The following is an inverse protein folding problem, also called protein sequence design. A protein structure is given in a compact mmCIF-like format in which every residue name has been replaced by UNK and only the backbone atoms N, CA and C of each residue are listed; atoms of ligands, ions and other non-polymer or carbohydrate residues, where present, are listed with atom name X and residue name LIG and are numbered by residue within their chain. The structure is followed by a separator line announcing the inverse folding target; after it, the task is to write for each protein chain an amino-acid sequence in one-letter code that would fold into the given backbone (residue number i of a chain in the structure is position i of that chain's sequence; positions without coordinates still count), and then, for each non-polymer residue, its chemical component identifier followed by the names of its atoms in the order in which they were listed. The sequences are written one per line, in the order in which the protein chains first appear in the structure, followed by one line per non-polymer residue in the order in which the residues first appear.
data_IF_223301195415
#
_entry.id   IF_223301195415
#
_cell.length_a   1.000
_cell.length_b   1.000
_cell.length_c   1.000
_cell.angle_alpha   90.00
_cell.angle_beta   90.00
_cell.angle_gamma   90.00
#
_symmetry.space_group_name_H-M   'P 1'
#
loop_
_entity.id
_entity.type
_entity.pdbx_description
1 polymer ?
#
# COMPACT_ATOMS: atom_id res chain seq x y z
N UNK A 1 17.71 -43.68 -23.16
CA UNK A 1 19.12 -43.54 -23.85
C UNK A 1 20.45 -42.28 -23.11
N UNK A 2 20.66 -42.57 -21.84
CA UNK A 2 22.48 -42.92 -22.00
C UNK A 2 23.01 -41.83 -22.53
N UNK A 3 23.82 -40.99 -21.34
CA UNK A 3 25.18 -40.51 -21.19
C UNK A 3 25.75 -39.40 -22.05
N UNK A 4 26.36 -38.62 -21.80
CA UNK A 4 27.41 -38.31 -20.71
C UNK A 4 28.12 -36.97 -20.56
N UNK A 5 28.98 -37.02 -19.38
CA UNK A 5 29.75 -35.95 -19.16
C UNK A 5 31.32 -36.09 -19.49
N UNK A 6 32.20 -35.69 -19.15
CA UNK A 6 32.62 -34.71 -18.54
C UNK A 6 33.77 -33.66 -19.21
N UNK A 7 34.22 -32.95 -19.16
CA UNK A 7 36.04 -32.23 -18.89
C UNK A 7 35.72 -31.32 -17.64
N UNK A 8 36.88 -31.50 -17.09
CA UNK A 8 37.95 -30.67 -16.00
C UNK A 8 39.02 -30.54 -16.37
N UNK A 9 39.33 -29.40 -15.34
CA UNK A 9 40.90 -29.06 -15.79
C UNK A 9 41.57 -27.85 -16.90
N UNK A 10 41.76 -26.82 -16.76
CA UNK A 10 43.14 -26.49 -16.37
C UNK A 10 43.96 -25.68 -15.77
N UNK A 11 44.56 -26.07 -14.81
CA UNK A 11 45.70 -25.31 -13.80
C UNK A 11 46.69 -24.76 -14.14
N UNK A 12 47.17 -23.36 -14.29
CA UNK A 12 48.34 -22.68 -15.32
C UNK A 12 48.82 -21.65 -14.26
N UNK A 13 49.13 -21.54 -13.36
CA UNK A 13 50.47 -21.01 -12.29
C UNK A 13 51.18 -20.22 -13.05
N UNK A 14 51.46 -19.04 -13.10
CA UNK A 14 52.68 -17.81 -13.42
C UNK A 14 53.07 -16.74 -12.24
N UNK A 15 53.83 -16.88 -11.65
CA UNK A 15 54.47 -16.40 -10.50
C UNK A 15 55.70 -15.85 -11.07
N UNK A 16 56.13 -14.34 -11.50
CA UNK A 16 57.25 -14.21 -11.08
C UNK A 16 57.93 -12.58 -11.30
N UNK A 17 58.16 -11.99 -10.45
CA UNK A 17 59.15 -11.38 -9.35
C UNK A 17 59.36 -10.01 -10.68
N UNK A 18 59.30 -8.70 -10.11
CA UNK A 18 60.60 -8.28 -10.02
C UNK A 18 60.15 -6.89 -9.23
N UNK A 19 61.11 -7.06 -8.51
CA UNK A 19 60.96 -5.67 -7.18
C UNK A 19 61.58 -4.21 -7.75
N UNK A 20 61.74 -3.39 -7.11
CA UNK A 20 62.49 -2.28 -6.97
C UNK A 20 61.77 -1.07 -7.50
N UNK A 21 61.93 0.00 -6.46
CA UNK A 21 61.52 1.65 -6.38
C UNK A 21 61.06 2.10 -5.27
N UNK A 22 61.49 2.44 -4.25
CA UNK A 22 61.36 3.38 -3.18
C UNK A 22 61.36 4.99 -3.40
N UNK A 23 60.25 5.70 -3.26
CA UNK A 23 60.66 7.11 -2.15
C UNK A 23 59.00 7.21 -1.85
N UNK A 24 59.12 7.77 -0.70
CA UNK A 24 57.78 8.18 0.02
C UNK A 24 57.06 9.19 -0.59
N UNK A 25 55.95 9.33 -0.64
CA UNK A 25 54.81 10.29 -0.49
C UNK A 25 53.91 10.19 0.53
N UNK A 26 53.61 11.08 1.32
CA UNK A 26 52.56 11.23 2.27
C UNK A 26 51.15 10.91 1.38
N UNK A 27 50.59 10.44 3.12
CA UNK A 27 49.22 9.99 3.79
C UNK A 27 48.17 10.74 2.37
N UNK A 28 47.14 9.74 2.40
CA UNK A 28 46.35 9.76 1.48
C UNK A 28 45.51 8.35 2.05
N UNK A 29 45.01 8.43 3.36
CA UNK A 29 44.36 7.53 3.42
C UNK A 29 43.08 6.58 2.66
N UNK A 30 42.83 6.31 1.71
CA UNK A 30 41.46 6.10 0.87
C UNK A 30 40.78 4.85 1.88
N UNK A 31 39.88 5.28 2.50
CA UNK A 31 39.12 3.85 2.76
C UNK A 31 38.38 3.75 1.41
N UNK A 32 38.22 2.20 1.66
CA UNK A 32 37.16 1.87 0.52
C UNK A 32 36.00 2.72 0.83
N UNK A 33 34.85 3.12 -0.12
CA UNK A 33 33.56 3.73 -0.33
C UNK A 33 33.19 2.71 0.93
N UNK A 34 32.85 3.33 2.13
CA UNK A 34 31.87 2.41 2.89
C UNK A 34 30.18 2.62 1.93
N UNK A 35 29.65 1.61 2.13
CA UNK A 35 28.20 1.44 1.66
C UNK A 35 27.86 1.24 2.65
N UNK A 36 27.39 2.84 2.24
CA UNK A 36 26.22 3.80 2.88
C UNK A 36 24.88 2.85 2.43
N UNK A 37 24.68 1.73 3.73
CA UNK A 37 23.52 0.75 3.49
C UNK A 37 22.61 2.28 4.01
N UNK A 38 22.00 2.55 2.77
CA UNK A 38 20.79 3.48 3.14
C UNK A 38 19.41 3.27 4.06
N UNK A 39 19.89 2.94 5.47
CA UNK A 39 18.67 2.93 6.35
C UNK A 39 17.92 3.92 6.05
N UNK A 40 16.86 3.65 5.45
CA UNK A 40 15.50 4.86 5.15
C UNK A 40 15.57 5.15 6.84
N UNK A 41 15.50 6.82 6.87
CA UNK A 41 15.03 7.02 8.25
C UNK A 41 13.51 7.03 8.56
N UNK A 42 13.22 5.84 9.35
CA UNK A 42 11.47 5.36 10.09
C UNK A 42 10.64 6.81 9.78
N UNK A 43 9.67 6.96 9.30
CA UNK A 43 8.71 7.82 9.16
C UNK A 43 8.37 8.60 10.78
N UNK A 44 8.48 9.74 10.94
CA UNK A 44 8.23 10.64 11.50
C UNK A 44 6.97 10.99 11.89
N UNK A 45 5.99 10.95 10.73
CA UNK A 45 4.82 11.72 10.36
C UNK A 45 4.14 10.60 9.40
N UNK A 46 2.97 10.69 9.66
CA UNK A 46 1.55 9.52 9.04
C UNK A 46 1.17 10.01 7.32
N UNK A 47 0.25 9.79 7.36
CA UNK A 47 0.41 9.79 6.18
C UNK A 47 -1.11 10.97 5.60
N UNK A 48 -1.72 11.20 7.07
CA UNK A 48 -2.72 12.79 7.23
C UNK A 48 -1.61 13.66 7.71
N UNK A 49 -0.39 13.55 7.98
CA UNK A 49 0.28 14.71 8.56
C UNK A 49 0.84 14.66 10.00
N UNK A 50 0.22 14.06 10.54
CA UNK A 50 0.18 13.85 12.12
C UNK A 50 1.53 13.23 12.20
N UNK A 51 2.05 13.85 13.77
CA UNK A 51 3.51 13.35 13.87
C UNK A 51 3.22 11.91 14.66
N UNK A 52 3.99 10.93 14.25
CA UNK A 52 4.34 9.40 15.36
C UNK A 52 5.36 9.35 15.29
N UNK A 53 5.63 8.11 16.51
CA UNK A 53 6.74 7.73 17.01
C UNK A 53 6.67 6.50 16.84
N UNK A 54 7.16 5.81 15.72
CA UNK A 54 7.27 4.77 15.78
C UNK A 54 8.32 4.23 16.95
N UNK A 55 8.21 2.73 17.29
CA UNK A 55 8.93 1.72 17.88
C UNK A 55 10.47 1.61 16.84
N UNK A 56 11.53 0.69 17.47
CA UNK A 56 12.57 0.66 16.40
C UNK A 56 12.83 -0.72 16.44
N UNK A 57 11.44 -1.38 16.33
CA UNK A 57 10.81 -2.77 16.07
C UNK A 57 9.83 -3.18 16.61
N UNK A 58 9.03 -3.08 15.07
CA UNK A 58 7.08 -3.30 15.20
C UNK A 58 6.81 -5.12 15.25
N UNK A 59 6.41 -5.71 16.14
CA UNK A 59 6.29 -6.65 16.08
C UNK A 59 4.78 -7.35 17.15
N UNK A 60 3.50 -6.08 17.23
CA UNK A 60 2.45 -6.42 17.54
C UNK A 60 1.60 -5.03 17.06
N UNK A 61 1.01 -5.35 16.22
CA UNK A 61 0.39 -4.70 14.90
C UNK A 61 -1.39 -4.73 14.55
N UNK A 62 -1.63 -3.54 15.03
CA UNK A 62 -3.51 -3.98 14.94
C UNK A 62 -3.76 -3.23 13.51
N UNK A 63 -4.71 -3.40 12.91
CA UNK A 63 -4.83 -2.90 11.57
C UNK A 63 -6.38 -2.95 11.51
N UNK A 64 -6.65 -1.77 11.17
CA UNK A 64 -7.79 -0.89 11.16
C UNK A 64 -8.73 -0.53 10.05
N UNK A 65 -8.22 -1.52 9.22
CA UNK A 65 -8.72 -1.40 7.45
C UNK A 65 -8.43 -2.65 6.76
N UNK A 66 -9.20 -3.03 5.78
CA UNK A 66 -8.74 -4.30 4.84
C UNK A 66 -7.81 -3.93 4.06
N UNK A 67 -7.53 -2.74 3.36
CA UNK A 67 -6.53 -2.61 2.49
C UNK A 67 -5.38 -2.76 2.97
N UNK A 68 -4.75 -2.03 4.37
CA UNK A 68 -3.76 -2.14 5.36
C UNK A 68 -3.88 -3.92 5.74
N UNK A 69 -4.47 -4.41 5.73
CA UNK A 69 -4.30 -5.33 6.86
C UNK A 69 -3.53 -6.70 5.11
N UNK A 70 -4.65 -6.40 3.92
CA UNK A 70 -4.23 -6.85 2.90
C UNK A 70 -2.57 -6.87 2.39
N UNK A 71 -2.59 -5.22 2.76
CA UNK A 71 -0.88 -5.08 2.73
C UNK A 71 0.34 -5.35 3.66
N UNK A 72 -0.24 -5.56 4.74
CA UNK A 72 0.75 -6.72 5.85
C UNK A 72 0.74 -7.88 5.26
N UNK A 73 -0.83 -8.70 4.98
CA UNK A 73 -0.21 -9.96 4.36
C UNK A 73 0.37 -10.25 3.34
N UNK A 74 0.36 -9.39 2.40
CA UNK A 74 1.51 -9.52 1.14
C UNK A 74 2.65 -9.25 1.73
N UNK A 75 3.14 -8.64 2.87
CA UNK A 75 4.12 -8.29 3.36
C UNK A 75 4.85 -9.54 4.36
N UNK A 76 4.01 -10.60 4.12
CA UNK A 76 4.28 -11.79 5.01
C UNK A 76 3.90 -11.52 7.01
N UNK A 77 3.28 -10.34 6.85
CA UNK A 77 3.31 -9.78 8.42
C UNK A 77 2.15 -10.17 9.12
N UNK A 78 1.70 -11.76 8.58
CA UNK A 78 0.35 -12.26 9.34
C UNK A 78 0.56 -12.48 10.56
N UNK A 79 1.79 -12.76 11.19
CA UNK A 79 2.39 -13.62 12.69
C UNK A 79 2.64 -12.25 13.71
N UNK A 80 2.40 -10.85 13.08
CA UNK A 80 2.77 -9.57 13.56
C UNK A 80 1.08 -8.95 14.02
N UNK A 81 0.30 -9.65 13.33
CA UNK A 81 -1.38 -8.88 13.66
C UNK A 81 -1.66 -9.46 15.05
N UNK A 82 -2.16 -8.76 15.88
CA UNK A 82 -3.28 -8.73 17.03
C UNK A 82 -4.08 -8.83 17.19
N UNK A 83 -4.76 -7.93 16.41
CA UNK A 83 -6.06 -7.64 15.79
C UNK A 83 -6.30 -7.13 14.43
N UNK A 84 -7.54 -7.04 14.17
CA UNK A 84 -8.07 -6.29 13.02
C UNK A 84 -9.29 -6.11 13.11
N UNK A 85 -9.68 -5.36 11.70
CA UNK A 85 -10.82 -4.70 11.84
C UNK A 85 -11.95 -5.80 11.37
N UNK A 86 -13.34 -5.68 11.62
CA UNK A 86 -14.16 -6.52 11.69
C UNK A 86 -14.46 -7.19 10.22
N UNK A 87 -13.90 -6.22 8.74
CA UNK A 87 -14.58 -7.17 7.88
C UNK A 87 -13.17 -7.44 7.17
N UNK A 88 -11.90 -7.31 7.86
CA UNK A 88 -10.30 -8.08 7.59
C UNK A 88 -10.49 -9.32 8.54
N UNK A 89 -11.19 -9.33 9.29
CA UNK A 89 -11.38 -10.83 9.79
C UNK A 89 -11.83 -11.75 9.03
N UNK A 90 -13.28 -10.58 8.59
CA UNK A 90 -14.21 -12.32 7.25
C UNK A 90 -13.73 -12.05 5.83
N UNK A 91 -13.03 -11.11 5.81
CA UNK A 91 -12.51 -11.74 4.44
C UNK A 91 -11.24 -12.22 3.95
N UNK A 92 -10.01 -12.12 4.92
CA UNK A 92 -8.94 -12.70 5.23
C UNK A 92 -8.61 -14.44 6.05
N UNK A 93 -10.05 -14.34 6.56
CA UNK A 93 -9.74 -15.88 7.37
C UNK A 93 -9.37 -15.46 8.92
N UNK A 94 -8.71 -14.37 9.33
CA UNK A 94 -8.52 -13.68 10.99
C UNK A 94 -9.46 -13.73 11.79
N UNK A 95 -10.24 -14.75 11.83
CA UNK A 95 -11.61 -14.54 12.84
C UNK A 95 -11.12 -15.47 14.54
N UNK A 96 -9.78 -15.94 14.07
CA UNK A 96 -9.07 -16.19 15.58
C UNK A 96 -8.61 -15.02 16.42
N UNK A 97 -8.33 -13.67 15.43
CA UNK A 97 -7.84 -12.67 15.81
C UNK A 97 -9.05 -11.42 16.87
N UNK A 98 -8.50 -10.80 17.97
CA UNK A 98 -9.46 -9.65 18.66
C UNK A 98 -10.02 -8.94 17.63
N UNK A 99 -11.51 -8.62 17.58
CA UNK A 99 -11.66 -7.86 16.32
C UNK A 99 -12.61 -6.53 16.47
N UNK A 100 -12.18 -5.11 15.85
CA UNK A 100 -12.97 -4.43 16.61
C UNK A 100 -13.56 -3.08 15.24
N UNK A 101 -14.55 -2.57 15.83
CA UNK A 101 -15.34 -1.72 14.74
C UNK A 101 -14.60 -0.55 14.26
N UNK A 102 -14.14 -0.17 13.20
CA UNK A 102 -13.32 0.88 12.10
C UNK A 102 -13.88 2.05 12.94
N UNK A 103 -15.13 2.06 13.30
CA UNK A 103 -15.69 3.52 13.05
C UNK A 103 -16.20 3.90 14.42
N UNK A 104 -16.40 2.86 15.50
CA UNK A 104 -16.15 2.93 16.94
C UNK A 104 -15.31 2.04 17.62
N UNK A 105 -14.15 2.14 17.43
CA UNK A 105 -13.08 1.07 18.27
C UNK A 105 -13.55 1.35 19.64
N UNK A 106 -13.39 -0.11 21.04
CA UNK A 106 -12.88 -0.15 21.58
C UNK A 106 -11.74 -0.44 22.03
N UNK A 107 -11.09 1.56 22.17
CA UNK A 107 -10.01 1.98 22.44
C UNK A 107 -9.26 1.36 23.75
N UNK A 108 -10.49 1.04 25.29
CA UNK A 108 -9.89 0.32 26.17
C UNK A 108 -9.33 -1.28 26.00
N UNK A 109 -10.15 -1.88 25.09
CA UNK A 109 -9.61 -3.17 24.99
C UNK A 109 -8.59 -3.29 24.12
N UNK A 110 -8.94 -2.25 23.27
CA UNK A 110 -6.86 -2.11 22.09
C UNK A 110 -5.73 -2.09 22.72
N UNK A 111 -5.93 -0.78 23.99
CA UNK A 111 -4.95 -0.51 25.25
C UNK A 111 -4.38 -1.91 25.70
N UNK A 112 -4.74 -3.00 25.77
CA UNK A 112 -4.60 -4.29 26.98
C UNK A 112 -3.75 -5.11 25.67
N UNK A 113 -3.92 -4.75 24.43
CA UNK A 113 -2.97 -5.81 23.59
C UNK A 113 -1.73 -5.20 23.18
N UNK A 114 -1.11 -4.26 24.05
CA UNK A 114 0.04 -3.95 23.81
C UNK A 114 0.84 -3.81 22.38
N UNK A 115 0.00 -3.58 21.64
CA UNK A 115 0.40 -3.23 20.19
C UNK A 115 1.79 -2.29 20.14
N UNK A 116 2.74 -2.20 19.39
CA UNK A 116 3.56 -1.68 18.64
C UNK A 116 3.00 -0.52 17.91
N UNK A 117 2.01 -0.73 16.73
CA UNK A 117 1.77 -0.09 15.99
C UNK A 117 0.27 -0.41 15.91
N UNK A 118 -0.48 1.05 15.81
CA UNK A 118 -2.00 0.78 15.16
C UNK A 118 -1.91 1.28 13.52
N UNK A 119 -2.61 0.83 13.08
CA UNK A 119 -2.73 1.37 11.81
C UNK A 119 -4.49 2.07 11.36
N UNK A 120 -4.67 3.07 11.04
CA UNK A 120 -6.01 3.49 10.66
C UNK A 120 -5.98 3.78 9.41
N UNK A 121 -7.47 4.21 9.17
CA UNK A 121 -8.06 4.83 7.83
C UNK A 121 -8.86 6.02 7.63
N UNK A 122 -8.52 6.83 6.56
CA UNK A 122 -9.46 8.17 6.66
C UNK A 122 -11.03 7.78 7.40
N UNK A 123 -11.28 6.27 7.11
CA UNK A 123 -12.78 6.01 7.88
C UNK A 123 -13.23 6.43 8.93
N UNK A 124 -12.23 6.02 9.43
CA UNK A 124 -12.56 5.55 10.96
C UNK A 124 -12.79 7.88 11.28
N UNK A 125 -11.90 8.30 10.92
CA UNK A 125 -12.32 9.84 11.02
C UNK A 125 -13.25 10.84 10.62
N UNK A 126 -14.07 10.18 9.50
CA UNK A 126 -15.23 10.44 8.59
C UNK A 126 -16.14 11.15 9.99
N UNK A 127 -16.61 10.85 11.22
CA UNK A 127 -17.47 11.52 12.28
C UNK A 127 -16.71 12.72 12.47
N UNK A 128 -15.55 13.05 12.28
CA UNK A 128 -14.70 14.76 12.72
C UNK A 128 -14.55 14.24 13.83
N UNK A 129 -14.20 13.43 14.76
CA UNK A 129 -13.68 12.97 16.03
C UNK A 129 -12.41 11.91 15.98
N UNK A 130 -10.95 12.14 16.07
CA UNK A 130 -10.66 10.37 16.06
C UNK A 130 -11.16 9.96 17.30
N UNK A 131 -10.93 8.53 16.95
CA UNK A 131 -11.94 7.46 17.05
C UNK A 131 -10.50 6.93 18.79
N UNK A 132 -9.25 7.12 17.64
CA UNK A 132 -8.17 6.48 18.38
C UNK A 132 -6.97 7.13 19.37
N UNK A 133 -7.69 8.36 19.37
CA UNK A 133 -7.15 10.26 20.01
C UNK A 133 -7.12 9.09 21.87
N UNK A 134 -7.43 8.05 22.40
CA UNK A 134 -7.32 7.82 24.34
C UNK A 134 -5.82 6.50 23.49
N UNK A 135 -5.97 6.03 22.53
CA UNK A 135 -4.75 5.36 22.58
C UNK A 135 -3.40 6.02 22.13
N UNK A 136 -3.41 7.36 21.53
CA UNK A 136 -2.13 8.18 21.16
C UNK A 136 -2.17 8.77 22.38
N UNK A 137 -2.87 9.07 23.52
CA UNK A 137 -2.81 9.93 25.03
C UNK A 137 -1.69 8.82 25.94
N UNK A 138 -2.12 7.71 25.72
CA UNK A 138 -1.28 6.36 26.63
C UNK A 138 -0.37 6.09 25.45
N UNK A 139 -0.03 6.38 24.43
CA UNK A 139 1.77 6.40 24.24
C UNK A 139 1.84 5.23 23.04
N UNK A 140 0.67 5.10 22.42
CA UNK A 140 0.41 3.84 21.72
C UNK A 140 0.60 4.57 20.54
N UNK A 141 2.08 4.27 19.03
CA UNK A 141 1.67 4.61 17.82
C UNK A 141 0.77 4.24 17.37
N UNK A 142 -0.28 5.62 16.47
CA UNK A 142 -1.10 5.32 15.83
C UNK A 142 -1.21 5.84 14.79
N UNK A 143 -1.17 5.42 13.41
CA UNK A 143 -0.67 6.39 12.40
C UNK A 143 -1.59 5.67 11.15
N UNK A 144 -1.83 6.89 10.77
CA UNK A 144 -3.56 7.09 9.82
C UNK A 144 -2.51 7.29 8.89
N UNK A 145 -3.87 6.38 7.51
CA UNK A 145 -3.80 6.43 6.24
C UNK A 145 -5.15 6.81 5.91
N UNK A 146 -4.83 7.93 5.12
CA UNK A 146 -6.01 8.73 4.41
C UNK A 146 -6.72 7.77 3.21
N UNK A 147 -7.86 7.44 2.61
CA UNK A 147 -8.58 6.94 1.58
C UNK A 147 -7.60 7.48 0.31
N UNK A 148 -6.97 6.55 -0.55
CA UNK A 148 -5.70 7.32 -1.81
C UNK A 148 -6.70 7.35 -2.92
N UNK A 149 -6.55 8.82 -3.42
CA UNK A 149 -7.00 9.33 -4.34
C UNK A 149 -6.93 8.76 -5.59
N UNK A 150 -5.81 8.49 -5.94
CA UNK A 150 -4.91 8.25 -7.25
C UNK A 150 -4.04 6.88 -6.93
N UNK A 151 -4.18 6.70 -8.62
CA UNK A 151 -3.09 4.89 -7.94
C UNK A 151 -1.69 5.24 -7.35
N UNK A 152 -1.10 6.31 -7.90
CA UNK A 152 0.07 6.89 -7.56
C UNK A 152 0.31 7.28 -5.48
N UNK A 153 -0.98 7.59 -5.12
CA UNK A 153 -1.16 7.52 -3.92
C UNK A 153 -1.71 6.70 -2.86
N UNK A 154 -2.26 5.47 -3.59
CA UNK A 154 -2.00 4.03 -2.88
C UNK A 154 -0.69 3.34 -2.72
N UNK A 155 0.13 3.76 -3.71
CA UNK A 155 1.44 3.11 -3.74
C UNK A 155 2.52 3.86 -3.21
N UNK A 156 1.90 5.15 -3.17
CA UNK A 156 3.18 5.61 -1.50
C UNK A 156 1.86 5.45 -0.05
N UNK A 157 0.75 4.85 -0.15
CA UNK A 157 0.34 4.37 1.06
C UNK A 157 1.06 3.23 1.56
N UNK A 158 1.00 1.95 0.46
CA UNK A 158 2.03 0.69 1.02
C UNK A 158 3.54 0.92 1.03
N UNK A 159 4.44 2.02 0.15
CA UNK A 159 5.42 2.44 0.67
C UNK A 159 5.65 2.85 2.24
N UNK A 160 4.82 3.50 2.72
CA UNK A 160 4.41 4.05 4.10
C UNK A 160 4.49 3.12 5.21
N UNK A 161 3.58 2.02 4.83
CA UNK A 161 3.61 0.54 5.53
C UNK A 161 4.66 -0.04 5.70
N UNK A 162 5.36 -0.27 4.72
CA UNK A 162 6.41 -0.92 4.48
C UNK A 162 7.52 -0.25 5.12
N UNK A 163 7.74 0.82 5.32
CA UNK A 163 8.57 1.39 5.84
C UNK A 163 8.38 1.83 7.63
N UNK A 164 7.00 1.61 8.23
CA UNK A 164 6.92 1.33 9.14
C UNK A 164 7.10 0.00 9.45
N UNK A 165 7.16 -0.98 8.97
CA UNK A 165 7.03 -2.50 9.58
C UNK A 165 8.18 -3.22 8.84
N UNK A 166 9.59 -2.14 8.42
CA UNK A 166 10.67 -3.05 7.40
C UNK A 166 10.41 -3.60 6.47
N UNK A 167 9.72 -3.34 5.44
CA UNK A 167 8.76 -4.49 4.32
C UNK A 167 9.44 -3.72 3.14
N UNK A 168 10.32 -2.61 2.90
CA UNK A 168 10.40 -2.41 1.56
C UNK A 168 11.28 -2.40 0.90
N UNK A 169 12.33 -3.49 0.82
CA UNK A 169 12.06 -4.63 -0.61
C UNK A 169 11.24 -5.25 -1.47
N UNK A 170 10.51 -5.99 -0.19
CA UNK A 170 9.10 -6.86 -0.82
C UNK A 170 7.68 -5.88 -1.33
N UNK A 171 7.91 -4.55 -1.06
CA UNK A 171 7.11 -3.62 -1.47
C UNK A 171 7.36 -3.09 -2.54
N UNK A 172 8.63 -2.86 -3.03
CA UNK A 172 9.13 -2.46 -4.70
C UNK A 172 8.77 -3.41 -5.23
N UNK A 173 8.78 -4.57 -4.59
CA UNK A 173 8.87 -5.76 -6.07
C UNK A 173 7.46 -5.66 -5.99
N UNK A 174 6.17 -5.76 -5.58
CA UNK A 174 4.82 -5.69 -5.44
C UNK A 174 4.81 -4.48 -6.13
N UNK A 175 5.21 -3.39 -5.90
CA UNK A 175 4.52 -2.00 -6.25
C UNK A 175 5.45 -2.37 -8.25
N UNK A 176 6.30 -2.75 -8.31
CA UNK A 176 6.57 -3.05 -9.71
C UNK A 176 6.22 -3.54 -10.57
N UNK A 177 5.18 -4.83 -9.75
CA UNK A 177 4.07 -6.11 -10.84
C UNK A 177 3.37 -5.46 -10.88
N UNK A 178 2.83 -4.17 -9.78
CA UNK A 178 1.14 -3.93 -10.35
C UNK A 178 1.34 -2.68 -11.15
N UNK A 179 2.42 -1.93 -11.38
CA UNK A 179 2.80 -0.80 -12.51
C UNK A 179 2.70 -1.51 -13.56
N UNK A 180 3.58 -2.83 -13.69
CA UNK A 180 3.55 -3.45 -15.29
C UNK A 180 2.49 -4.20 -15.82
N UNK A 181 1.48 -4.35 -14.36
CA UNK A 181 0.00 -4.91 -15.14
C UNK A 181 -0.24 -3.43 -15.03
N UNK A 182 -0.79 -2.20 -14.35
CA UNK A 182 -1.74 -1.15 -14.94
C UNK A 182 -1.26 -0.72 -16.44
N UNK A 183 0.38 -0.79 -16.80
CA UNK A 183 0.82 -0.36 -17.79
C UNK A 183 0.40 -1.12 -19.26
N UNK A 184 0.20 -2.71 -19.04
CA UNK A 184 -0.64 -3.37 -19.89
C UNK A 184 -2.32 -2.79 -19.57
N UNK A 185 -2.90 -2.86 -19.03
CA UNK A 185 -4.40 -2.02 -19.03
C UNK A 185 -4.56 -1.21 -19.42
N UNK A 186 -3.21 -0.22 -19.10
CA UNK A 186 -3.57 1.13 -20.03
C UNK A 186 -3.00 1.07 -21.51
N UNK A 187 -1.89 0.38 -21.82
CA UNK A 187 -2.34 -0.09 -23.72
C UNK A 187 -3.15 -0.65 -24.10
N UNK A 188 -3.62 -1.75 -23.69
CA UNK A 188 -4.99 -2.30 -23.60
C UNK A 188 -6.18 -0.69 -23.99
N UNK A 189 -6.69 0.04 -22.90
CA UNK A 189 -7.12 0.84 -22.31
C UNK A 189 -7.04 2.19 -24.00
N UNK A 190 -5.97 2.57 -24.26
CA UNK A 190 -5.55 3.05 -25.35
C UNK A 190 -6.00 2.82 -26.57
N UNK A 191 -5.95 0.93 -26.53
CA UNK A 191 -6.72 0.80 -27.79
C UNK A 191 -8.20 0.81 -28.25
N UNK A 192 -8.42 1.14 -27.21
CA UNK A 192 -10.42 0.93 -27.62
C UNK A 192 -10.94 2.01 -28.17
N UNK A 193 -11.33 2.00 -29.75
CA UNK A 193 -11.83 3.37 -30.27
C UNK A 193 -13.36 3.77 -29.59
N UNK A 194 -14.68 2.81 -28.85
CA UNK A 194 -15.13 3.29 -28.99
C UNK A 194 -15.37 3.08 -27.34
N UNK A 195 -15.46 3.84 -26.66
CA UNK A 195 -15.28 3.48 -24.66
C UNK A 195 -16.89 3.65 -24.23
N UNK A 196 -16.48 2.74 -23.68
CA UNK A 196 -18.19 2.31 -22.66
C UNK A 196 -18.28 3.48 -21.98
N UNK A 197 -19.46 3.81 -21.65
CA UNK A 197 -19.77 4.43 -20.44
C UNK A 197 -20.33 3.75 -19.36
N UNK A 198 -19.38 3.85 -18.17
CA UNK A 198 -19.72 3.16 -16.76
C UNK A 198 -20.29 3.71 -15.70
N UNK A 199 -21.12 3.41 -15.37
CA UNK A 199 -21.74 4.21 -14.11
C UNK A 199 -20.93 2.88 -12.67
N UNK A 200 -20.59 3.69 -11.68
CA UNK A 200 -19.91 3.12 -10.80
C UNK A 200 -20.96 3.17 -9.94
N UNK A 201 -21.97 2.16 -8.96
CA UNK A 201 -22.56 2.23 -8.11
C UNK A 201 -22.07 1.98 -6.71
N UNK A 202 -21.93 3.04 -5.96
CA UNK A 202 -21.29 2.42 -4.37
C UNK A 202 -22.22 2.11 -3.39
N UNK A 203 -23.27 3.04 -3.58
CA UNK A 203 -24.54 2.59 -2.74
C UNK A 203 -25.47 2.50 -3.88
N UNK A 204 -26.85 2.00 -3.66
CA UNK A 204 -27.89 1.69 -4.79
C UNK A 204 -29.00 3.00 -4.21
N UNK A 205 -29.90 2.76 -5.46
CA UNK A 205 -31.00 3.64 -5.21
C UNK A 205 -32.00 3.64 -3.66
N UNK A 206 -32.59 4.90 -3.15
CA UNK A 206 -32.79 6.16 -4.38
C UNK A 206 -32.00 7.14 -4.18
N UNK A 207 -30.55 7.36 -3.94
CA UNK A 207 -29.49 7.89 -3.90
C UNK A 207 -28.40 7.20 -4.24
N UNK A 208 -27.95 7.16 -5.61
CA UNK A 208 -27.04 5.99 -5.79
C UNK A 208 -25.68 7.14 -5.73
N UNK A 209 -24.93 6.33 -5.32
CA UNK A 209 -23.77 7.27 -4.61
C UNK A 209 -22.76 6.85 -5.81
N UNK A 210 -21.97 7.69 -6.24
CA UNK A 210 -21.04 7.20 -7.50
C UNK A 210 -19.71 8.43 -6.97
N UNK A 211 -18.66 7.85 -8.38
CA UNK A 211 -17.57 8.50 -8.34
C UNK A 211 -17.79 9.70 -9.60
N UNK A 212 -17.40 10.39 -9.70
CA UNK A 212 -16.65 11.55 -10.42
C UNK A 212 -15.38 11.71 -10.90
N UNK A 213 -15.41 12.82 -11.64
CA UNK A 213 -13.59 13.63 -11.87
C UNK A 213 -13.10 12.99 -10.10
N UNK A 214 -11.41 13.30 -10.59
CA UNK A 214 -10.19 13.38 -9.13
C UNK A 214 -10.69 12.49 -7.90
N UNK A 215 -11.25 11.12 -8.71
CA UNK A 215 -11.30 9.97 -8.05
C UNK A 215 -10.30 8.96 -8.20
N UNK A 216 -10.11 7.93 -7.16
CA UNK A 216 -9.53 7.41 -7.88
C UNK A 216 -10.04 6.41 -8.76
N UNK A 217 -11.35 5.91 -8.69
CA UNK A 217 -12.36 5.06 -9.47
C UNK A 217 -12.19 5.94 -10.99
N UNK A 218 -12.25 7.07 -10.73
CA UNK A 218 -12.20 7.74 -12.25
C UNK A 218 -10.96 7.43 -13.39
N UNK A 219 -9.87 7.31 -12.47
CA UNK A 219 -8.68 7.07 -12.97
C UNK A 219 -8.20 5.76 -13.13
N UNK A 220 -9.05 4.42 -12.52
CA UNK A 220 -9.41 2.84 -12.90
C UNK A 220 -9.64 3.05 -14.15
N UNK A 221 -11.15 3.72 -14.60
CA UNK A 221 -11.93 3.75 -15.70
C UNK A 221 -11.06 4.37 -16.76
N UNK A 222 -10.46 5.14 -16.46
CA UNK A 222 -10.07 5.78 -17.50
C UNK A 222 -8.59 5.22 -18.46
N UNK A 223 -7.57 4.10 -17.25
CA UNK A 223 -6.81 3.17 -17.52
C UNK A 223 -7.33 2.13 -18.24
N UNK A 224 -8.22 1.52 -18.22
CA UNK A 224 -8.97 0.38 -19.31
C UNK A 224 -9.31 1.06 -20.12
N UNK A 225 -9.76 2.52 -20.70
CA UNK A 225 -10.23 2.70 -21.43
C UNK A 225 -11.84 3.11 -21.62
N UNK A 226 -12.21 3.36 -20.64
CA UNK A 226 -13.62 3.37 -20.11
C UNK A 226 -13.95 4.87 -19.94
N UNK A 227 -15.29 5.18 -20.28
CA UNK A 227 -15.70 6.50 -20.17
C UNK A 227 -16.35 6.45 -19.09
N UNK A 228 -16.05 6.93 -17.78
CA UNK A 228 -16.97 7.57 -16.22
C UNK A 228 -18.35 8.09 -16.78
N UNK A 229 -19.34 7.97 -16.35
CA UNK A 229 -20.91 8.43 -16.70
C UNK A 229 -20.58 9.62 -15.56
N UNK A 230 -20.18 9.52 -14.98
CA UNK A 230 -20.10 11.11 -14.19
C UNK A 230 -18.86 11.72 -13.77
N UNK A 231 -18.16 11.44 -14.79
CA UNK A 231 -16.61 11.84 -14.72
C UNK A 231 -16.40 13.70 -15.38
N UNK A 232 -18.18 13.89 -15.42
CA UNK A 232 -18.05 15.76 -15.63
C UNK A 232 -18.09 16.51 -14.08
N UNK A 233 -17.97 15.48 -13.25
CA UNK A 233 -18.70 16.04 -11.77
C UNK A 233 -16.95 15.22 -11.15
N UNK A 234 -17.00 16.81 -9.86
CA UNK A 234 -16.08 16.39 -9.40
C UNK A 234 -16.41 14.99 -8.35
N UNK A 235 -15.23 14.66 -7.50
CA UNK A 235 -15.25 13.83 -6.23
C UNK A 235 -16.63 12.86 -6.39
N UNK A 236 -17.19 12.27 -5.10
CA UNK A 236 -17.93 11.35 -4.65
C UNK A 236 -19.29 12.06 -4.42
N UNK A 237 -20.16 11.51 -4.93
CA UNK A 237 -21.57 12.40 -5.02
C UNK A 237 -22.92 11.55 -4.62
N UNK A 238 -23.97 11.73 -4.52
CA UNK A 238 -25.41 11.38 -4.90
C UNK A 238 -25.71 11.46 -6.33
N UNK A 239 -26.26 10.52 -6.95
CA UNK A 239 -26.84 11.25 -8.07
C UNK A 239 -28.49 9.91 -7.89
N UNK A 240 -29.56 11.04 -8.59
CA UNK A 240 -30.80 10.14 -8.72
C UNK A 240 -30.53 9.11 -10.07
N UNK A 241 -31.58 7.82 -9.77
CA UNK A 241 -31.91 7.18 -10.97
C UNK A 241 -32.09 7.71 -12.11
N UNK A 242 -32.96 8.82 -12.18
CA UNK A 242 -33.37 9.63 -13.64
C UNK A 242 -32.06 10.10 -14.29
N UNK A 243 -30.91 10.75 -13.37
CA UNK A 243 -30.24 11.13 -13.94
C UNK A 243 -29.00 10.07 -14.43
N UNK A 244 -28.88 8.87 -13.75
CA UNK A 244 -28.19 8.17 -14.43
C UNK A 244 -28.67 7.66 -15.39
N UNK A 245 -30.17 6.95 -15.89
CA UNK A 245 -30.80 6.74 -16.84
C UNK A 245 -31.04 7.65 -18.10
N UNK A 246 -30.96 9.09 -17.44
CA UNK A 246 -30.51 10.15 -18.79
C UNK A 246 -29.43 10.11 -19.40
N UNK A 247 -28.10 9.41 -18.87
CA UNK A 247 -27.21 9.95 -19.42
C UNK A 247 -26.63 8.11 -20.03
N UNK A 248 -27.63 7.16 -19.64
CA UNK A 248 -27.49 5.83 -20.67
C UNK A 248 -26.37 5.30 -20.82
N UNK A 249 -25.94 4.74 -19.38
CA UNK A 249 -25.11 4.20 -19.29
C UNK A 249 -24.87 2.47 -19.97
N UNK A 250 -23.43 2.63 -20.44
CA UNK A 250 -22.70 0.87 -21.29
C UNK A 250 -23.35 -0.05 -20.26
N UNK A 251 -22.37 0.01 -19.42
CA UNK A 251 -22.41 -0.78 -17.89
C UNK A 251 -22.66 -0.03 -17.03
N UNK A 252 -23.13 -1.10 -15.72
CA UNK A 252 -23.27 -0.61 -14.13
C UNK A 252 -22.34 -1.23 -13.71
N UNK A 253 -21.26 -0.77 -12.97
CA UNK A 253 -20.10 -1.53 -11.92
C UNK A 253 -20.30 -1.11 -10.67
N UNK A 254 -21.36 -2.42 -9.99
CA UNK A 254 -21.91 -2.14 -8.74
C UNK A 254 -21.28 -2.84 -7.44
N UNK A 255 -21.17 -2.47 -6.45
CA UNK A 255 -20.02 -2.75 -5.48
C UNK A 255 -21.23 -3.09 -4.52
N UNK A 256 -23.16 -3.01 -4.55
CA UNK A 256 -23.64 -3.36 -3.45
C UNK A 256 -24.47 -4.40 -3.72
N UNK A 257 -24.65 -5.76 -3.03
CA UNK A 257 -24.84 -6.96 -3.14
C UNK A 257 -26.41 -6.76 -3.49
#
# INVERSE_FOLDING_TARGET
MKLSKPFALLLGLILLLSAVGCTPKEGGSSNPPEEETHQSALPDTDRSGNPIQLPGQVDAIISMAPSITQTLLDFGMKDKLVAVDTYSALYFGLEDLPTFDMMEPDTEQMAVLNADLVFTSGMSASTGADPFQPLREVGVCVADIPSAESLDAMMEDVRFIAACVGAQETCEELIRQAQAEIDQLAAIGSGIGEKKKVLVEIASAPDIYTAGADTFMQEMLTTIGAENLFGDQEGYRSVTEEAAVTRNPDVILTMVD
#
